data_IF_432110847251
#
_entry.id   IF_432110847251
#
_cell.length_a   1.000
_cell.length_b   1.000
_cell.length_c   1.000
_cell.angle_alpha   90.00
_cell.angle_beta   90.00
_cell.angle_gamma   90.00
#
_symmetry.space_group_name_H-M   'P 1'
#
loop_
_entity.id
_entity.type
_entity.pdbx_description
1 polymer ?
#
# COMPACT_ATOMS: atom_id res chain seq x y z
N UNK A 1 48.65 35.93 22.66
CA UNK A 1 46.93 35.38 22.68
C UNK A 1 46.45 35.54 23.98
N UNK A 2 45.52 36.25 23.87
CA UNK A 2 44.79 36.62 25.51
C UNK A 2 44.64 35.33 26.14
N UNK A 3 45.27 34.75 27.26
CA UNK A 3 44.87 33.45 27.72
C UNK A 3 43.72 33.04 28.44
N UNK A 4 42.48 33.66 28.01
CA UNK A 4 40.92 33.31 28.18
C UNK A 4 40.69 32.80 27.12
N UNK A 5 41.00 32.95 25.81
CA UNK A 5 40.95 31.89 24.55
C UNK A 5 41.08 30.35 24.74
N UNK A 6 41.95 30.05 25.06
CA UNK A 6 42.15 28.66 26.06
C UNK A 6 41.51 28.17 26.48
N UNK A 7 40.28 28.93 27.48
CA UNK A 7 39.74 28.03 28.10
C UNK A 7 38.16 27.76 27.67
N UNK A 8 37.86 28.70 26.34
CA UNK A 8 36.64 28.72 25.44
C UNK A 8 37.29 27.51 24.39
N UNK A 9 38.15 27.45 24.33
CA UNK A 9 38.33 26.61 23.18
C UNK A 9 37.79 25.18 22.87
N UNK A 10 37.86 24.37 24.00
CA UNK A 10 36.71 23.00 24.30
C UNK A 10 35.35 23.58 24.33
N UNK A 11 34.60 24.06 24.92
CA UNK A 11 33.45 24.86 24.44
C UNK A 11 32.86 25.32 22.72
N UNK A 12 33.93 25.99 22.02
CA UNK A 12 33.94 26.08 20.65
C UNK A 12 34.02 24.78 20.03
N UNK A 13 34.78 23.86 20.56
CA UNK A 13 34.87 22.58 19.60
C UNK A 13 33.81 21.64 19.76
N UNK A 14 33.27 21.65 21.13
CA UNK A 14 31.91 20.84 21.55
C UNK A 14 30.41 21.22 20.76
N UNK A 15 30.58 22.77 20.69
CA UNK A 15 29.52 23.43 20.22
C UNK A 15 29.67 23.55 18.34
N UNK A 16 30.89 23.42 17.78
CA UNK A 16 31.36 23.40 16.35
C UNK A 16 30.59 21.93 15.61
N UNK A 17 31.35 20.70 16.63
CA UNK A 17 30.75 19.49 16.54
C UNK A 17 29.39 19.25 17.08
N UNK A 18 28.84 19.82 17.77
CA UNK A 18 27.37 19.86 18.08
C UNK A 18 26.22 20.26 17.00
N UNK A 19 26.83 21.09 16.28
CA UNK A 19 26.37 22.07 14.96
C UNK A 19 26.50 20.67 13.73
N UNK A 20 27.53 20.10 13.63
CA UNK A 20 27.70 18.88 12.59
C UNK A 20 27.32 17.90 12.85
N UNK A 21 26.64 16.90 14.18
CA UNK A 21 26.24 16.22 14.23
C UNK A 21 24.50 16.52 14.82
N UNK A 22 24.16 17.52 14.91
CA UNK A 22 22.98 17.44 15.42
C UNK A 22 21.84 17.39 14.03
N UNK A 23 22.14 18.00 12.75
CA UNK A 23 21.36 17.86 11.31
C UNK A 23 21.16 16.55 11.16
N UNK A 24 22.20 15.62 11.51
CA UNK A 24 22.61 14.23 11.06
C UNK A 24 21.38 13.14 11.84
N UNK A 25 21.53 13.56 13.26
CA UNK A 25 20.71 13.01 14.00
C UNK A 25 19.18 13.38 14.16
N UNK A 26 18.96 14.36 13.82
CA UNK A 26 17.67 15.07 13.93
C UNK A 26 17.46 15.01 12.22
N UNK A 27 17.41 14.21 11.56
CA UNK A 27 17.42 14.08 10.28
C UNK A 27 15.42 12.68 10.20
N UNK A 28 14.47 13.55 10.48
CA UNK A 28 13.07 12.53 10.05
C UNK A 28 13.30 12.11 9.48
N UNK A 29 13.62 10.47 9.87
CA UNK A 29 13.28 9.11 8.68
C UNK A 29 12.00 9.33 8.66
N UNK A 30 11.40 9.47 7.41
CA UNK A 30 10.11 9.21 6.72
C UNK A 30 9.99 7.90 6.54
N UNK A 31 9.49 6.82 7.77
CA UNK A 31 9.50 5.55 7.78
C UNK A 31 8.12 5.57 7.21
N UNK A 32 7.63 4.85 5.86
CA UNK A 32 6.53 4.90 5.36
C UNK A 32 6.83 4.83 4.17
N UNK A 33 6.12 3.73 3.65
CA UNK A 33 6.34 3.03 1.72
C UNK A 33 5.49 4.66 1.21
N UNK A 34 6.26 5.48 0.06
CA UNK A 34 5.96 5.90 -1.00
C UNK A 34 4.78 5.78 -1.29
N UNK A 35 4.07 6.88 -2.10
CA UNK A 35 2.67 6.93 -3.14
C UNK A 35 3.00 6.23 -3.95
N UNK A 36 3.97 5.97 -4.23
CA UNK A 36 4.23 4.95 -5.38
C UNK A 36 3.91 3.33 -5.24
N UNK A 37 5.10 3.13 -3.58
CA UNK A 37 4.77 1.82 -3.55
C UNK A 37 3.38 1.11 -3.15
N UNK A 38 2.86 2.41 -2.14
CA UNK A 38 1.57 2.37 -2.11
C UNK A 38 0.43 2.21 -2.96
N UNK A 39 0.51 2.93 -4.02
CA UNK A 39 -0.28 2.50 -5.47
C UNK A 39 0.07 0.74 -5.82
N UNK A 40 1.35 0.77 -6.35
CA UNK A 40 1.89 -0.73 -6.68
C UNK A 40 0.97 -1.82 -5.82
N UNK A 41 1.11 -1.37 -4.53
CA UNK A 41 0.55 -2.44 -3.09
C UNK A 41 -0.79 -2.59 -3.67
N UNK A 42 -1.57 -1.82 -3.92
CA UNK A 42 -3.23 -1.43 -4.11
C UNK A 42 -3.56 -2.82 -4.93
N UNK A 43 -2.46 -2.23 -6.21
CA UNK A 43 -2.52 -2.91 -7.29
C UNK A 43 -2.42 -4.41 -7.28
N UNK A 44 -1.66 -4.69 -6.62
CA UNK A 44 -1.03 -6.18 -6.54
C UNK A 44 -2.13 -7.06 -5.50
N UNK A 45 -2.70 -6.18 -4.38
CA UNK A 45 -3.72 -6.78 -3.78
C UNK A 45 -4.98 -7.10 -4.90
N UNK A 46 -4.99 -6.21 -5.51
CA UNK A 46 -6.35 -6.50 -6.13
C UNK A 46 -6.07 -7.75 -7.09
N UNK A 47 -4.45 -8.03 -7.39
CA UNK A 47 -4.68 -8.88 -8.60
C UNK A 47 -4.98 -10.44 -7.63
N UNK A 48 -4.12 -10.19 -6.23
CA UNK A 48 -4.02 -11.38 -5.07
C UNK A 48 -5.83 -11.95 -5.35
N UNK A 49 -6.73 -10.77 -4.87
CA UNK A 49 -7.98 -11.00 -4.31
C UNK A 49 -8.29 -11.61 -6.08
N UNK A 50 -8.77 -11.35 -7.05
CA UNK A 50 -8.78 -11.75 -8.22
C UNK A 50 -8.68 -13.23 -8.90
N UNK A 51 -7.52 -13.17 -8.36
CA UNK A 51 -6.34 -15.05 -8.53
C UNK A 51 -6.86 -15.57 -7.16
N UNK A 52 -7.33 -15.25 -6.13
CA UNK A 52 -7.86 -16.25 -4.76
C UNK A 52 -9.44 -16.12 -5.02
N UNK A 53 -10.37 -15.57 -5.55
CA UNK A 53 -11.37 -15.38 -5.84
C UNK A 53 -11.57 -16.60 -6.97
N UNK A 54 -10.65 -16.88 -8.21
CA UNK A 54 -10.71 -17.41 -9.49
C UNK A 54 -10.43 -19.33 -8.86
N UNK A 55 -9.23 -19.06 -7.48
CA UNK A 55 -8.88 -20.21 -7.25
C UNK A 55 -10.46 -20.81 -6.58
N UNK A 56 -10.47 -19.77 -5.46
CA UNK A 56 -11.75 -20.55 -4.39
C UNK A 56 -12.88 -21.09 -5.34
N UNK A 57 -13.34 -20.10 -6.49
CA UNK A 57 -14.56 -20.86 -6.84
C UNK A 57 -14.49 -21.61 -7.97
N UNK A 58 -13.04 -21.81 -8.90
CA UNK A 58 -12.50 -23.18 -9.11
C UNK A 58 -12.66 -24.90 -8.06
N UNK A 59 -12.46 -24.71 -6.71
CA UNK A 59 -12.68 -25.41 -5.23
C UNK A 59 -14.02 -25.58 -5.09
N UNK A 60 -14.82 -24.23 -5.04
CA UNK A 60 -15.85 -24.59 -4.22
C UNK A 60 -17.38 -24.01 -5.12
N UNK A 61 -17.02 -24.34 -6.47
CA UNK A 61 -18.04 -23.69 -7.16
C UNK A 61 -18.93 -22.08 -7.48
N UNK A 62 -18.40 -21.58 -6.56
CA UNK A 62 -18.82 -19.69 -6.25
C UNK A 62 -17.46 -18.88 -5.71
N UNK A 63 -18.16 -18.00 -5.60
CA UNK A 63 -16.87 -16.77 -5.12
C UNK A 63 -16.96 -16.69 -3.48
N UNK A 64 -16.32 -16.25 -2.75
CA UNK A 64 -16.16 -16.25 -1.48
C UNK A 64 -16.51 -14.96 -1.06
N UNK A 65 -17.76 -14.99 -0.18
CA UNK A 65 -18.20 -13.90 0.57
C UNK A 65 -17.28 -13.35 1.41
N UNK A 66 -16.38 -13.64 1.81
CA UNK A 66 -15.62 -13.44 2.76
C UNK A 66 -13.66 -13.52 2.65
N UNK A 67 -13.66 -12.16 2.97
CA UNK A 67 -12.35 -11.43 2.24
C UNK A 67 -11.35 -12.86 3.01
N UNK A 68 -11.57 -13.15 4.57
CA UNK A 68 -10.56 -14.37 4.99
C UNK A 68 -10.24 -15.64 4.72
N UNK A 69 -11.10 -15.67 4.15
CA UNK A 69 -10.87 -17.27 2.72
C UNK A 69 -9.76 -16.65 1.77
N UNK A 70 -9.67 -15.96 1.29
CA UNK A 70 -8.99 -15.31 0.15
C UNK A 70 -7.65 -15.21 1.50
N UNK A 71 -7.36 -15.01 2.34
CA UNK A 71 -6.28 -14.91 3.15
C UNK A 71 -5.53 -15.79 3.62
N UNK A 72 -6.06 -17.04 4.02
CA UNK A 72 -5.83 -17.97 4.04
C UNK A 72 -4.50 -18.84 3.11
N UNK A 73 -5.09 -18.41 1.70
CA UNK A 73 -4.55 -18.64 0.37
C UNK A 73 -2.95 -17.69 0.36
N UNK A 74 -3.38 -16.13 0.47
CA UNK A 74 -2.34 -15.49 0.17
C UNK A 74 -1.89 -14.63 1.52
N UNK A 75 -0.76 -15.09 2.10
CA UNK A 75 -0.07 -14.67 3.21
C UNK A 75 0.68 -12.94 2.87
N UNK A 76 0.25 -12.31 1.87
CA UNK A 76 1.16 -11.06 1.14
C UNK A 76 -0.18 -10.51 1.09
N UNK A 77 -1.50 -10.56 0.74
CA UNK A 77 -2.36 -9.93 1.12
C UNK A 77 -2.73 -9.65 2.59
N UNK A 78 -2.56 -10.00 3.61
CA UNK A 78 -2.58 -10.06 4.99
C UNK A 78 -1.76 -8.79 4.85
N UNK A 79 -0.34 -8.95 4.75
CA UNK A 79 0.22 -7.81 4.53
C UNK A 79 0.01 -6.34 4.35
N UNK A 80 -0.27 -6.83 2.89
CA UNK A 80 -0.86 -5.53 2.50
C UNK A 80 -2.09 -5.04 3.20
N UNK A 81 -2.97 -5.57 3.54
CA UNK A 81 -3.87 -4.62 4.55
C UNK A 81 -3.20 -4.16 5.90
N UNK A 82 -2.24 -4.80 6.57
CA UNK A 82 -1.40 -4.28 7.93
C UNK A 82 -0.87 -3.18 7.01
N UNK A 83 -0.84 -2.27 5.99
CA UNK A 83 -0.12 -1.52 5.21
C UNK A 83 -0.80 -0.38 5.47
N UNK A 84 -2.11 -0.21 5.77
CA UNK A 84 -3.46 0.01 5.86
C UNK A 84 -4.10 0.65 4.52
N UNK A 85 -4.19 -0.55 3.59
CA UNK A 85 -4.95 -0.52 2.43
C UNK A 85 -6.34 -1.10 2.69
N UNK A 86 -7.67 -0.60 2.17
CA UNK A 86 -8.92 -0.51 2.42
C UNK A 86 -9.25 -1.80 1.44
N UNK A 87 -9.75 -3.02 2.29
CA UNK A 87 -10.27 -3.81 0.70
C UNK A 87 -11.87 -3.83 1.29
N UNK A 88 -12.57 -3.94 0.15
CA UNK A 88 -14.11 -4.62 0.25
C UNK A 88 -14.32 -5.52 -1.12
N UNK A 89 -14.72 -6.74 -0.54
CA UNK A 89 -15.25 -7.62 -1.46
C UNK A 89 -16.78 -8.11 -1.32
N UNK A 90 -17.85 -7.78 -2.02
CA UNK A 90 -19.21 -8.10 -2.18
C UNK A 90 -19.11 -8.79 -3.13
N UNK A 91 -19.83 -9.85 -3.14
CA UNK A 91 -20.28 -11.11 -4.18
C UNK A 91 -21.66 -11.20 -3.86
N UNK A 92 -22.39 -11.42 -5.21
CA UNK A 92 -23.93 -11.19 -5.39
C UNK A 92 -24.53 -12.66 -5.03
N UNK A 93 -25.63 -12.61 -4.39
CA UNK A 93 -26.44 -13.60 -3.89
C UNK A 93 -26.37 -15.11 -4.19
N UNK A 94 -25.82 -15.34 -5.66
CA UNK A 94 -25.60 -16.26 -6.49
C UNK A 94 -24.98 -17.14 -6.47
N UNK A 95 -23.58 -16.36 -5.73
CA UNK A 95 -22.15 -16.64 -5.92
C UNK A 95 -21.22 -16.61 -7.02
N UNK A 96 -22.16 -15.99 -8.13
CA UNK A 96 -21.96 -15.70 -9.50
C UNK A 96 -20.66 -15.04 -9.83
N UNK A 97 -21.11 -13.46 -9.20
CA UNK A 97 -20.52 -12.23 -9.46
C UNK A 97 -19.65 -11.75 -8.36
N UNK A 98 -18.87 -11.26 -7.81
CA UNK A 98 -17.87 -10.53 -7.20
C UNK A 98 -18.07 -9.07 -7.37
N UNK A 99 -18.02 -8.47 -6.40
CA UNK A 99 -17.10 -7.02 -6.77
C UNK A 99 -16.00 -6.62 -5.85
N UNK A 100 -14.77 -6.12 -6.28
CA UNK A 100 -14.07 -6.14 -5.29
C UNK A 100 -13.16 -4.55 -5.68
N UNK A 101 -13.33 -4.05 -4.17
CA UNK A 101 -12.52 -2.16 -4.07
C UNK A 101 -11.82 -2.49 -3.24
N UNK A 102 -10.57 -2.06 -3.29
CA UNK A 102 -9.24 -1.69 -2.96
C UNK A 102 -9.06 -0.34 -3.19
N UNK A 103 -8.88 0.14 -1.78
CA UNK A 103 -8.42 1.34 -1.65
C UNK A 103 -7.43 1.64 -0.87
N UNK A 104 -6.34 2.96 -1.32
CA UNK A 104 -5.26 3.37 -0.40
C UNK A 104 -5.42 4.97 -0.12
N UNK A 105 -4.41 5.95 0.03
CA UNK A 105 -4.42 7.17 0.29
C UNK A 105 -4.31 7.86 -1.05
N UNK A 106 -3.92 7.40 -1.89
CA UNK A 106 -3.53 7.55 -3.34
C UNK A 106 -4.28 6.76 -4.27
N UNK A 107 -4.56 5.83 -4.53
CA UNK A 107 -5.62 5.04 -5.57
C UNK A 107 -6.86 4.65 -4.94
N UNK A 108 -7.88 4.30 -5.48
CA UNK A 108 -9.09 3.63 -5.67
C UNK A 108 -9.23 2.55 -6.66
N UNK A 109 -9.09 1.65 -6.43
CA UNK A 109 -9.25 0.47 -7.68
C UNK A 109 -10.58 -0.36 -7.16
N UNK A 110 -11.81 -0.52 -8.63
CA UNK A 110 -13.37 -0.93 -8.45
C UNK A 110 -12.71 -2.40 -10.03
N UNK A 111 -12.90 -3.53 -9.15
CA UNK A 111 -12.89 -4.84 -10.00
C UNK A 111 -14.15 -5.70 -10.05
N UNK A 112 -14.97 -5.61 -10.72
CA UNK A 112 -16.31 -6.54 -10.60
C UNK A 112 -16.21 -7.23 -11.46
N UNK A 113 -16.45 -9.15 -11.79
CA UNK A 113 -16.38 -9.89 -12.42
C UNK A 113 -17.04 -11.41 -12.38
N UNK A 114 -17.84 -10.91 -13.61
CA UNK A 114 -18.84 -12.44 -13.31
C UNK A 114 -18.28 -13.27 -14.33
N UNK A 115 -18.21 -14.54 -13.56
CA UNK A 115 -17.32 -15.85 -13.63
C UNK A 115 -16.29 -15.55 -14.14
N UNK A 116 -15.98 -15.64 -15.81
CA UNK A 116 -14.47 -15.47 -16.20
C UNK A 116 -14.24 -14.29 -16.68
N UNK A 117 -15.03 -13.22 -17.13
CA UNK A 117 -15.19 -12.21 -17.11
C UNK A 117 -15.15 -11.07 -16.28
N UNK A 118 -14.31 -9.96 -16.47
CA UNK A 118 -13.99 -8.39 -16.14
C UNK A 118 -15.70 -7.83 -16.39
N UNK A 119 -16.71 -7.68 -15.74
CA UNK A 119 -17.57 -6.49 -16.07
C UNK A 119 -17.39 -5.16 -15.37
N UNK A 120 -17.21 -5.30 -15.01
CA UNK A 120 -16.42 -3.69 -14.31
C UNK A 120 -14.80 -3.76 -13.87
N UNK A 121 -14.36 -2.55 -14.50
CA UNK A 121 -13.20 -1.97 -13.97
C UNK A 121 -12.78 -0.64 -13.91
N UNK A 122 -12.70 -0.01 -13.09
CA UNK A 122 -12.43 1.76 -12.61
C UNK A 122 -10.76 1.16 -11.84
N UNK A 123 -10.34 2.26 -12.09
CA UNK A 123 -9.21 2.80 -11.12
C UNK A 123 -9.28 4.70 -11.37
N UNK A 124 -8.92 5.01 -9.83
CA UNK A 124 -9.11 6.69 -9.63
C UNK A 124 -7.60 6.65 -8.91
N UNK A 125 -7.14 7.81 -9.38
CA UNK A 125 -6.22 8.17 -8.33
C UNK A 125 -6.81 9.45 -7.53
N UNK A 126 -6.95 9.37 -6.27
CA UNK A 126 -7.14 10.10 -5.40
C UNK A 126 -6.58 11.21 -4.86
N UNK A 127 -4.99 11.09 -4.51
CA UNK A 127 -3.80 11.78 -4.45
C UNK A 127 -2.71 11.84 -5.37
N UNK A 128 -2.27 12.58 -6.64
CA UNK A 128 -1.31 12.68 -7.35
C UNK A 128 -0.38 12.61 -6.53
N UNK A 129 0.50 11.74 -6.99
CA UNK A 129 1.84 11.87 -6.59
C UNK A 129 2.75 11.37 -7.20
N UNK A 130 4.41 11.35 -7.98
CA UNK A 130 5.31 11.00 -8.87
C UNK A 130 4.87 9.32 -8.91
N UNK A 131 4.78 8.62 -10.01
CA UNK A 131 4.67 6.88 -9.97
C UNK A 131 3.38 6.66 -9.77
N UNK A 132 2.39 7.36 -9.55
CA UNK A 132 1.27 6.95 -9.04
C UNK A 132 0.54 6.43 -10.71
N UNK A 133 0.07 5.33 -11.26
CA UNK A 133 -0.47 4.97 -12.54
C UNK A 133 -1.41 3.93 -12.11
N UNK A 134 -2.77 4.45 -12.68
CA UNK A 134 -3.71 3.34 -13.14
C UNK A 134 -3.57 2.51 -14.24
N UNK A 135 -3.43 0.85 -13.41
CA UNK A 135 -3.58 -0.14 -15.11
C UNK A 135 -4.44 0.20 -15.97
N UNK A 136 -4.56 0.12 -17.22
CA UNK A 136 -4.88 -0.13 -18.50
C UNK A 136 -6.70 -1.12 -17.79
N UNK A 137 -7.25 -1.06 -18.23
CA UNK A 137 -8.43 -1.64 -18.16
C UNK A 137 -8.16 -3.15 -18.84
N UNK A 138 -7.93 -4.19 -18.15
CA UNK A 138 -8.53 -5.53 -19.08
C UNK A 138 -10.02 -6.12 -19.45
N UNK A 139 -9.60 -6.07 -20.48
CA UNK A 139 -11.02 -6.47 -21.40
C UNK A 139 -11.10 -7.96 -21.16
#
# INVERSE_FOLDING_TARGET
MPPNFQRFLPLILIAALAIFVLPTVLKKHKSGPTASTKATQAIDAMNLIDKGEQSYKAAHTRFTPHLTDLLTTSARLASDLAIGLSVQLDVSTDGQTFLARVSSDNLSLVRARSESKVTVQSCRILKSGSGVKCPAPTR
#
